data_IF_889183872322
#
_entry.id   IF_889183872322
#
_cell.length_a   1.000
_cell.length_b   1.000
_cell.length_c   1.000
_cell.angle_alpha   90.00
_cell.angle_beta   90.00
_cell.angle_gamma   90.00
#
_symmetry.space_group_name_H-M   'P 1'
#
loop_
_entity.id
_entity.type
_entity.pdbx_description
1 polymer ?
#
# COMPACT_ATOMS: atom_id res chain seq x y z
N UNK A 1 5.34 -10.87 0.38
CA UNK A 1 5.15 -9.65 -0.19
C UNK A 1 5.26 -8.43 0.59
N UNK A 2 5.77 -7.35 -0.03
CA UNK A 2 6.08 -6.16 0.70
C UNK A 2 5.01 -4.94 0.12
N UNK A 3 4.55 -4.10 0.69
CA UNK A 3 2.85 -3.20 0.03
C UNK A 3 3.61 -1.93 0.57
N UNK A 4 4.23 -1.13 -0.13
CA UNK A 4 4.40 0.17 0.20
C UNK A 4 3.72 1.27 -0.60
N UNK A 5 3.16 2.04 0.73
CA UNK A 5 2.27 3.37 0.52
C UNK A 5 3.03 4.52 0.43
N UNK A 6 3.03 4.97 -0.98
CA UNK A 6 3.19 6.51 -0.90
C UNK A 6 2.29 7.89 -0.91
N UNK A 7 2.44 8.70 -0.15
CA UNK A 7 1.95 10.33 0.21
C UNK A 7 2.29 11.04 -0.34
N UNK A 8 1.53 11.50 -1.48
CA UNK A 8 2.77 12.44 -2.49
C UNK A 8 3.97 11.82 -3.11
N UNK A 9 5.09 12.81 -3.28
CA UNK A 9 6.32 12.59 -4.07
C UNK A 9 7.07 11.76 -3.18
N UNK A 10 7.27 11.96 -1.81
CA UNK A 10 8.14 11.81 -1.12
C UNK A 10 7.98 11.34 0.23
N UNK A 11 6.96 10.35 0.71
CA UNK A 11 6.90 10.54 1.90
C UNK A 11 5.78 8.66 1.75
N UNK A 12 5.97 8.20 2.85
CA UNK A 12 5.28 6.59 2.66
C UNK A 12 5.70 5.92 3.48
N UNK A 13 5.39 4.74 3.66
CA UNK A 13 5.41 3.47 4.15
C UNK A 13 5.68 1.98 3.94
N UNK A 14 5.93 0.93 4.41
CA UNK A 14 5.31 0.02 4.36
C UNK A 14 4.28 -0.61 5.19
N UNK A 15 3.84 -1.22 4.85
CA UNK A 15 2.52 -1.69 5.10
C UNK A 15 2.28 -2.54 6.41
N UNK A 16 3.74 -3.55 6.54
CA UNK A 16 4.08 -4.14 7.63
C UNK A 16 4.52 -3.62 9.04
N UNK A 17 5.29 -2.29 8.50
CA UNK A 17 5.64 -1.56 9.50
C UNK A 17 4.29 -0.83 10.89
N UNK A 18 3.42 -0.73 10.56
CA UNK A 18 2.05 -0.30 10.75
C UNK A 18 1.66 -1.46 11.57
N UNK A 19 2.03 -2.53 11.46
CA UNK A 19 1.63 -3.97 12.43
C UNK A 19 2.32 -3.31 13.83
N UNK A 20 1.61 -3.07 14.78
CA UNK A 20 1.62 -2.79 16.27
C UNK A 20 2.07 -0.90 15.92
N UNK A 21 1.76 -0.33 15.04
CA UNK A 21 1.14 0.91 15.11
C UNK A 21 0.59 1.48 16.24
N UNK A 22 -0.63 1.06 16.41
CA UNK A 22 -1.75 0.79 16.81
C UNK A 22 -1.51 1.46 18.42
N UNK A 23 -0.54 0.31 18.78
CA UNK A 23 0.21 0.50 20.28
C UNK A 23 0.59 1.65 20.36
N UNK A 24 1.76 2.25 19.60
CA UNK A 24 2.69 3.07 19.48
C UNK A 24 2.06 4.77 19.03
N UNK A 25 0.59 4.54 19.08
CA UNK A 25 0.02 5.89 18.38
C UNK A 25 0.45 7.04 19.27
N UNK A 26 0.45 6.99 20.43
CA UNK A 26 1.07 7.82 21.03
C UNK A 26 2.31 8.92 20.65
N UNK A 27 3.27 7.94 20.38
CA UNK A 27 4.71 8.20 19.82
C UNK A 27 5.11 8.81 18.87
N UNK A 28 4.17 8.37 17.89
CA UNK A 28 3.86 8.70 16.46
C UNK A 28 3.31 9.44 16.26
N UNK A 29 2.68 10.13 16.81
CA UNK A 29 1.43 11.35 17.18
C UNK A 29 2.00 12.74 16.32
N UNK A 30 2.05 13.10 15.03
CA UNK A 30 3.06 14.34 15.04
C UNK A 30 3.78 14.05 13.52
N UNK A 31 4.06 12.57 13.31
CA UNK A 31 4.89 11.98 12.15
C UNK A 31 3.96 12.07 10.83
N UNK A 32 4.18 12.74 9.70
CA UNK A 32 3.10 12.86 8.68
C UNK A 32 3.13 11.40 7.99
N UNK A 33 3.85 10.61 8.03
CA UNK A 33 4.47 9.14 7.73
C UNK A 33 3.07 8.41 8.31
N UNK A 34 2.90 8.36 9.42
CA UNK A 34 2.34 7.52 10.37
C UNK A 34 0.70 8.40 11.02
N UNK A 35 0.40 9.29 10.14
CA UNK A 35 -0.79 9.88 10.19
C UNK A 35 -2.09 9.23 9.54
N UNK A 36 -3.43 8.48 10.07
CA UNK A 36 -4.31 8.09 9.37
C UNK A 36 -4.37 8.18 7.96
N UNK A 37 -4.77 7.28 7.20
CA UNK A 37 -4.76 7.91 5.76
C UNK A 37 -6.25 8.36 5.63
N UNK A 38 -6.76 9.37 4.91
CA UNK A 38 -8.54 9.64 4.72
C UNK A 38 -8.99 9.14 3.51
N UNK A 39 -10.12 9.10 3.66
CA UNK A 39 -10.54 8.05 2.21
C UNK A 39 -10.84 9.38 1.06
N UNK A 40 -10.83 10.18 1.08
CA UNK A 40 -10.52 11.05 -0.50
C UNK A 40 -8.81 11.38 -0.38
N UNK A 41 -8.15 10.92 0.38
CA UNK A 41 -6.34 10.83 -0.57
C UNK A 41 -6.08 9.79 -1.29
N UNK A 42 -5.67 10.62 -2.23
CA UNK A 42 -4.81 10.02 -3.42
C UNK A 42 -3.79 9.43 -3.09
N UNK A 43 -3.44 8.05 -3.24
CA UNK A 43 -2.26 7.51 -2.73
C UNK A 43 -1.82 6.54 -3.88
N UNK A 44 -0.15 6.40 -3.80
CA UNK A 44 0.11 5.10 -4.82
C UNK A 44 0.56 4.25 -4.48
N UNK A 45 0.56 3.17 -4.74
CA UNK A 45 0.56 1.77 -3.99
C UNK A 45 2.00 0.90 -4.86
N UNK A 46 2.92 0.77 -3.81
CA UNK A 46 3.99 -0.26 -5.05
C UNK A 46 3.59 -1.48 -4.01
N UNK A 47 4.18 -2.85 -5.21
CA UNK A 47 4.19 -3.96 -4.61
C UNK A 47 5.27 -4.79 -5.11
N UNK A 48 5.89 -5.05 -4.18
CA UNK A 48 7.56 -6.00 -4.45
C UNK A 48 7.09 -7.30 -4.12
N UNK A 49 7.03 -8.30 -5.02
CA UNK A 49 7.20 -9.87 -4.86
C UNK A 49 7.87 -10.71 -6.00
N UNK A 50 7.48 -11.73 -5.88
CA UNK A 50 8.10 -12.68 -6.86
C UNK A 50 7.13 -12.91 -7.98
N UNK A 51 7.55 -13.00 -9.47
CA UNK A 51 6.17 -12.65 -10.85
C UNK A 51 5.10 -13.40 -10.04
N UNK A 52 5.64 -14.55 -9.65
CA UNK A 52 4.44 -15.74 -9.67
C UNK A 52 3.01 -15.07 -8.84
N UNK A 53 3.92 -14.53 -7.61
CA UNK A 53 2.64 -14.10 -6.58
C UNK A 53 1.96 -12.48 -7.08
N UNK A 54 2.87 -11.64 -7.73
CA UNK A 54 2.32 -10.24 -8.84
C UNK A 54 1.14 -10.99 -9.82
N UNK A 55 1.79 -11.92 -10.51
CA UNK A 55 1.05 -12.05 -11.52
C UNK A 55 -0.37 -12.80 -10.97
N UNK A 56 -0.86 -13.49 -9.96
CA UNK A 56 -1.53 -14.49 -9.20
C UNK A 56 -2.65 -12.45 -8.76
N UNK A 57 -2.05 -11.81 -8.32
CA UNK A 57 -2.40 -10.94 -6.86
C UNK A 57 -3.23 -10.19 -8.60
N UNK A 58 -2.28 -9.56 -9.77
CA UNK A 58 -2.67 -8.60 -10.63
C UNK A 58 -4.12 -9.69 -11.71
N UNK A 59 -4.32 -11.04 -11.35
CA UNK A 59 -5.69 -11.95 -12.12
C UNK A 59 -6.54 -11.96 -11.66
N UNK A 60 -6.62 -11.74 -10.17
CA UNK A 60 -8.08 -11.55 -9.32
C UNK A 60 -9.09 -10.18 -9.57
N UNK A 61 -10.91 -10.90 -9.93
CA UNK A 61 -11.24 -10.27 -10.59
C UNK A 61 -11.41 -8.89 -10.24
N UNK A 62 -11.01 -8.37 -9.25
CA UNK A 62 -11.35 -6.83 -9.14
C UNK A 62 -10.05 -5.58 -9.83
N UNK A 63 -9.04 -6.85 -10.14
CA UNK A 63 -7.87 -6.13 -11.48
C UNK A 63 -8.22 -6.66 -13.13
N UNK A 64 -8.60 -7.43 -12.58
CA UNK A 64 -8.98 -8.08 -14.23
C UNK A 64 -10.34 -7.02 -15.47
N UNK A 65 -10.07 -5.96 -14.85
CA UNK A 65 -11.15 -5.35 -15.84
C UNK A 65 -9.90 -4.11 -16.42
N UNK A 66 -8.89 -4.13 -15.92
CA UNK A 66 -8.22 -2.82 -16.34
C UNK A 66 -6.67 -3.11 -16.65
N UNK A 67 -6.38 -4.50 -16.01
CA UNK A 67 -4.78 -4.63 -16.35
C UNK A 67 -4.39 -5.97 -17.12
N UNK A 68 -5.76 -6.73 -17.67
CA UNK A 68 -5.59 -7.85 -18.36
C UNK A 68 -6.48 -8.14 -19.34
N UNK A 69 -7.16 -8.18 -20.23
CA UNK A 69 -7.57 -8.38 -21.49
C UNK A 69 -6.37 -9.61 -21.78
N UNK A 70 -6.56 -10.77 -22.01
CA UNK A 70 -5.71 -11.93 -22.41
C UNK A 70 -6.68 -11.79 -24.33
N UNK A 71 -6.12 -11.77 -25.35
CA UNK A 71 -6.51 -11.80 -26.46
C UNK A 71 -7.27 -13.95 -26.59
#
# INVERSE_FOLDING_TARGET
MEVFIRRGSTSGFLTNQMEGVEEMEEQLRGIETFRPLQETEEVTVEITGSWGEIKRLLSEPTFKDVWFKPA
#
